data_IF_403628058122
#
_entry.id   IF_403628058122
#
_cell.length_a   1.000
_cell.length_b   1.000
_cell.length_c   1.000
_cell.angle_alpha   90.00
_cell.angle_beta   90.00
_cell.angle_gamma   90.00
#
_symmetry.space_group_name_H-M   'P 1'
#
loop_
_entity.id
_entity.type
_entity.pdbx_description
1 polymer ?
#
# COMPACT_ATOMS: atom_id res chain seq x y z
N UNK A 1 -36.68 -36.72 5.67
CA UNK A 1 -35.97 -35.55 5.30
C UNK A 1 -34.44 -35.83 5.48
N UNK A 2 -33.84 -35.99 3.65
CA UNK A 2 -32.65 -35.89 3.85
C UNK A 2 -31.93 -34.32 3.56
N UNK A 3 -30.98 -33.94 4.20
CA UNK A 3 -30.53 -32.09 4.35
C UNK A 3 -29.61 -32.72 2.89
N UNK A 4 -30.01 -31.99 1.84
CA UNK A 4 -28.70 -32.06 1.02
C UNK A 4 -27.78 -31.70 1.18
N UNK A 5 -26.75 -31.65 1.40
CA UNK A 5 -25.08 -30.98 1.30
C UNK A 5 -24.82 -30.80 0.14
N UNK A 6 -24.35 -29.34 -0.31
CA UNK A 6 -24.19 -29.00 -1.93
C UNK A 6 -22.58 -29.58 -1.78
N UNK A 7 -22.41 -30.21 -3.44
CA UNK A 7 -21.27 -30.76 -3.59
C UNK A 7 -20.03 -29.79 -4.34
N UNK A 8 -20.69 -28.34 -3.90
CA UNK A 8 -19.49 -27.46 -4.06
C UNK A 8 -18.59 -27.09 -2.55
N UNK A 9 -19.02 -27.64 -1.62
CA UNK A 9 -17.98 -27.02 -0.55
C UNK A 9 -16.62 -28.13 -0.07
N UNK A 10 -16.88 -29.63 -0.68
CA UNK A 10 -15.18 -30.42 -0.34
C UNK A 10 -14.56 -30.22 -1.28
N UNK A 11 -14.31 -29.43 -2.87
CA UNK A 11 -13.54 -29.18 -3.57
C UNK A 11 -12.42 -28.37 -3.44
N UNK A 12 -12.41 -27.49 -2.57
CA UNK A 12 -11.69 -26.39 -1.81
C UNK A 12 -10.23 -26.91 -1.45
N UNK A 13 -10.70 -27.88 -0.22
CA UNK A 13 -10.03 -28.18 0.68
C UNK A 13 -8.84 -29.31 0.05
N UNK A 14 -9.14 -30.23 -1.24
CA UNK A 14 -7.79 -30.84 -1.93
C UNK A 14 -6.64 -29.93 -3.19
N UNK A 15 -7.25 -29.26 -3.04
CA UNK A 15 -6.03 -28.29 -4.05
C UNK A 15 -4.73 -27.78 -2.97
N UNK A 16 -4.91 -27.83 -1.86
CA UNK A 16 -3.40 -27.18 -0.93
C UNK A 16 -2.91 -28.76 -0.55
N UNK A 17 -2.37 -29.48 -1.69
CA UNK A 17 -1.37 -30.62 -1.37
C UNK A 17 -0.12 -29.92 -0.24
N UNK A 18 -0.05 -31.03 0.61
CA UNK A 18 1.20 -30.84 1.77
C UNK A 18 2.53 -30.73 0.51
N UNK A 19 2.87 -29.13 0.49
CA UNK A 19 3.70 -28.45 0.03
C UNK A 19 5.31 -29.19 -0.53
N UNK A 20 5.50 -29.20 -1.33
CA UNK A 20 6.96 -28.63 -2.31
C UNK A 20 6.31 -27.14 -2.77
N UNK A 21 7.72 -26.24 -2.21
CA UNK A 21 7.54 -24.64 -2.66
C UNK A 21 7.46 -25.00 -3.84
N UNK A 22 5.98 -23.61 -4.07
CA UNK A 22 5.95 -23.71 -5.88
C UNK A 22 7.01 -23.28 -7.24
N UNK A 23 6.98 -23.44 -7.74
CA UNK A 23 8.29 -23.56 -8.83
C UNK A 23 8.12 -22.25 -9.27
N UNK A 24 6.19 -22.14 -9.81
CA UNK A 24 5.75 -21.10 -10.94
C UNK A 24 4.74 -20.18 -10.39
N UNK A 25 4.62 -19.13 -10.00
CA UNK A 25 3.53 -18.64 -9.61
C UNK A 25 2.73 -17.09 -10.35
N UNK A 26 1.42 -17.46 -11.08
CA UNK A 26 0.86 -16.40 -11.70
C UNK A 26 0.44 -15.49 -10.80
N UNK A 27 1.12 -14.01 -10.17
CA UNK A 27 0.79 -12.90 -9.82
C UNK A 27 -0.19 -12.30 -10.65
N UNK A 28 -1.49 -11.93 -9.66
CA UNK A 28 -2.11 -10.42 -10.31
C UNK A 28 -2.11 -9.56 -9.44
N UNK A 29 -2.36 -8.26 -10.62
CA UNK A 29 -2.18 -6.68 -9.96
C UNK A 29 -2.88 -6.44 -10.95
N UNK A 30 -4.08 -6.63 -11.80
CA UNK A 30 -4.68 -5.87 -13.06
C UNK A 30 -4.66 -4.64 -12.60
N UNK A 31 -5.29 -3.73 -11.83
CA UNK A 31 -5.74 -2.29 -11.77
C UNK A 31 -4.56 -1.46 -11.71
N UNK A 32 -3.35 -1.88 -11.19
CA UNK A 32 -2.20 -0.85 -11.35
C UNK A 32 -1.10 -1.82 -11.43
N UNK A 33 -0.01 -0.79 -12.34
CA UNK A 33 1.30 -1.86 -12.85
C UNK A 33 2.38 -2.27 -11.46
N UNK A 34 3.25 -3.23 -11.52
CA UNK A 34 4.04 -3.00 -10.48
C UNK A 34 5.12 -2.42 -10.88
N UNK A 35 5.28 -1.99 -12.28
CA UNK A 35 6.40 -0.55 -13.22
C UNK A 35 5.84 0.65 -12.97
N UNK A 36 4.71 0.96 -12.31
CA UNK A 36 4.17 2.55 -12.17
C UNK A 36 4.92 2.87 -10.73
N UNK A 37 5.13 4.10 -10.87
CA UNK A 37 6.16 5.10 -9.60
C UNK A 37 5.50 4.92 -8.08
N UNK A 38 5.64 4.70 -7.51
CA UNK A 38 4.66 4.58 -6.18
C UNK A 38 4.54 5.70 -5.59
N UNK A 39 3.45 6.39 -5.60
CA UNK A 39 3.56 7.80 -5.01
C UNK A 39 2.51 8.58 -5.77
N UNK A 40 2.32 8.06 -7.81
CA UNK A 40 1.43 8.65 -8.53
C UNK A 40 -0.01 7.69 -9.10
N UNK A 41 -0.96 8.45 -9.36
CA UNK A 41 -2.22 7.84 -9.59
C UNK A 41 -2.56 6.34 -8.54
N UNK A 42 -2.51 5.60 -8.76
CA UNK A 42 -3.24 4.50 -7.94
C UNK A 42 -1.95 3.83 -7.43
N UNK A 43 -0.95 3.58 -7.89
CA UNK A 43 0.40 3.47 -7.37
C UNK A 43 1.05 3.43 -6.29
N UNK A 44 1.13 2.76 -5.28
CA UNK A 44 1.42 2.81 -3.96
C UNK A 44 1.99 1.71 -3.28
N UNK A 45 1.68 1.68 -1.65
CA UNK A 45 2.16 0.38 -0.49
C UNK A 45 1.86 -0.75 -1.83
N UNK A 46 0.71 -1.14 -2.45
CA UNK A 46 0.76 -2.04 -3.46
C UNK A 46 1.99 -2.49 -4.09
N UNK A 47 1.99 -1.41 -4.66
CA UNK A 47 3.01 -1.99 -5.50
C UNK A 47 4.30 -2.02 -5.10
N UNK A 48 4.43 -1.38 -4.31
CA UNK A 48 5.64 -1.63 -3.07
C UNK A 48 5.83 -3.20 -2.94
N UNK A 49 4.61 -3.74 -2.16
CA UNK A 49 4.55 -5.19 -1.83
C UNK A 49 4.68 -6.32 -2.97
N UNK A 50 3.73 -5.87 -4.02
CA UNK A 50 3.66 -6.73 -5.09
C UNK A 50 5.37 -7.14 -5.82
N UNK A 51 5.87 -5.87 -5.88
CA UNK A 51 6.97 -5.96 -6.14
C UNK A 51 8.19 -6.91 -5.50
N UNK A 52 8.44 -6.45 -4.04
CA UNK A 52 9.09 -7.17 -3.42
C UNK A 52 8.93 -8.66 -2.85
N UNK A 53 7.44 -8.85 -2.88
CA UNK A 53 6.75 -10.25 -2.39
C UNK A 53 7.85 -10.83 -4.09
N UNK A 54 7.55 -10.52 -5.07
CA UNK A 54 7.79 -10.74 -5.87
C UNK A 54 9.52 -11.47 -6.35
N UNK A 55 10.06 -10.24 -5.95
CA UNK A 55 11.89 -10.64 -6.02
C UNK A 55 11.96 -11.54 -4.88
N UNK A 56 11.85 -11.65 -3.36
CA UNK A 56 12.30 -12.27 -2.79
C UNK A 56 11.26 -13.61 -3.06
N UNK A 57 10.17 -14.35 -3.32
CA UNK A 57 9.92 -15.51 -4.03
C UNK A 57 11.06 -15.96 -5.25
N UNK A 58 11.09 -15.18 -5.91
CA UNK A 58 12.55 -15.50 -7.35
C UNK A 58 13.48 -15.98 -6.32
N UNK A 59 13.96 -15.30 -5.31
CA UNK A 59 15.56 -15.63 -4.85
C UNK A 59 15.31 -16.77 -3.61
N UNK A 60 14.02 -17.02 -3.49
CA UNK A 60 13.97 -18.19 -3.28
C UNK A 60 13.52 -19.50 -4.08
N UNK A 61 14.07 -19.12 -5.20
CA UNK A 61 13.69 -20.29 -6.23
C UNK A 61 12.48 -20.37 -7.21
N UNK A 62 11.41 -19.76 -6.80
CA UNK A 62 9.97 -19.51 -7.19
C UNK A 62 9.67 -18.40 -8.57
N UNK A 63 9.96 -19.32 -9.87
CA UNK A 63 9.57 -18.06 -11.21
C UNK A 63 8.13 -17.53 -11.01
N UNK A 64 8.16 -16.23 -11.22
CA UNK A 64 6.65 -15.02 -11.02
C UNK A 64 6.62 -14.43 -12.12
N UNK A 65 5.41 -14.82 -12.73
CA UNK A 65 4.81 -14.18 -13.83
C UNK A 65 3.60 -13.12 -13.41
N UNK A 66 4.33 -11.44 -13.33
CA UNK A 66 2.73 -10.81 -12.83
C UNK A 66 2.26 -10.38 -14.05
N UNK A 67 0.84 -10.44 -13.79
CA UNK A 67 -0.01 -9.85 -14.87
C UNK A 67 -0.73 -8.67 -14.22
N UNK A 68 -0.76 -7.67 -15.22
CA UNK A 68 -1.17 -6.11 -14.70
C UNK A 68 -1.59 -5.76 -16.22
N UNK A 69 -2.50 -4.82 -16.41
CA UNK A 69 -3.49 -3.91 -17.91
C UNK A 69 -2.30 -2.87 -18.52
N UNK A 70 -1.99 -3.62 -19.68
CA UNK A 70 -1.22 -2.04 -20.24
C UNK A 70 -2.25 -0.93 -20.35
N UNK A 71 -1.59 0.17 -20.04
CA UNK A 71 -1.92 1.35 -20.21
C UNK A 71 -1.54 2.51 -21.02
N UNK A 72 -0.39 2.13 -21.85
CA UNK A 72 0.25 2.54 -22.99
C UNK A 72 0.55 2.59 -23.99
N UNK A 73 0.68 2.22 -25.14
CA UNK A 73 0.69 1.61 -26.76
C UNK A 73 2.09 1.44 -26.96
N UNK A 74 2.94 2.39 -25.86
CA UNK A 74 4.46 1.94 -26.44
C UNK A 74 4.69 0.60 -25.20
N UNK A 75 3.91 0.31 -24.33
CA UNK A 75 4.57 -0.87 -23.18
C UNK A 75 4.46 -2.01 -24.43
N UNK A 76 5.61 -2.36 -24.02
CA UNK A 76 6.20 -4.04 -24.33
C UNK A 76 5.41 -5.16 -23.57
N UNK A 77 4.59 -6.40 -24.74
CA UNK A 77 4.14 -7.05 -23.59
C UNK A 77 4.72 -7.72 -22.61
N UNK A 78 5.40 -7.96 -22.50
CA UNK A 78 6.42 -8.52 -21.37
C UNK A 78 7.88 -7.93 -21.36
N UNK A 79 7.84 -7.64 -19.50
CA UNK A 79 8.86 -6.66 -19.51
C UNK A 79 9.67 -7.73 -17.93
N UNK A 80 10.90 -8.48 -18.14
CA UNK A 80 11.72 -8.90 -17.23
C UNK A 80 12.02 -7.21 -16.16
N UNK A 81 11.36 -7.63 -14.70
CA UNK A 81 11.47 -6.45 -13.96
C UNK A 81 12.85 -7.33 -12.72
N UNK A 82 12.87 -8.51 -12.89
CA UNK A 82 14.19 -8.75 -12.18
C UNK A 82 14.63 -9.86 -12.57
N UNK A 83 15.53 -10.79 -11.87
CA UNK A 83 16.05 -12.15 -12.45
C UNK A 83 15.03 -13.22 -11.75
N UNK A 84 13.93 -14.26 -12.50
CA UNK A 84 13.46 -14.65 -11.80
C UNK A 84 11.64 -14.22 -12.04
N UNK A 85 11.90 -12.77 -12.48
CA UNK A 85 10.20 -12.01 -12.51
C UNK A 85 10.18 -11.59 -13.90
N UNK A 86 8.82 -11.48 -14.35
CA UNK A 86 8.57 -11.39 -15.39
C UNK A 86 6.90 -10.34 -15.31
N UNK A 87 7.03 -9.26 -16.22
CA UNK A 87 5.90 -8.66 -15.71
C UNK A 87 4.93 -9.07 -17.65
N UNK A 88 3.67 -8.90 -17.52
CA UNK A 88 3.22 -9.19 -18.42
C UNK A 88 1.83 -7.98 -18.52
N UNK A 89 1.97 -7.52 -20.01
CA UNK A 89 0.97 -6.44 -19.94
C UNK A 89 0.20 -6.38 -20.97
N UNK A 90 -1.12 -6.87 -20.03
CA UNK A 90 -2.07 -7.44 -20.84
C UNK A 90 -3.00 -6.36 -21.77
N UNK A 91 -3.50 -6.87 -22.88
CA UNK A 91 -4.58 -5.77 -23.66
C UNK A 91 -5.90 -6.15 -22.94
N UNK A 92 -6.64 -5.22 -22.51
CA UNK A 92 -7.98 -5.09 -21.68
C UNK A 92 -8.58 -3.97 -21.53
N UNK A 93 -9.41 -3.65 -22.63
CA UNK A 93 -9.89 -2.14 -22.74
C UNK A 93 -8.86 -1.18 -23.75
N UNK A 94 -9.35 0.12 -23.33
CA UNK A 94 -8.26 1.49 -23.63
C UNK A 94 -6.71 1.08 -23.56
N UNK A 95 -5.63 1.27 -24.70
CA UNK A 95 -4.64 1.48 -24.11
C UNK A 95 -3.78 2.75 -23.62
N UNK A 96 -4.86 3.75 -22.33
CA UNK A 96 -4.87 4.39 -21.38
C UNK A 96 -5.00 4.52 -20.37
N UNK A 97 -5.08 5.01 -19.14
CA UNK A 97 -5.71 5.30 -17.46
C UNK A 97 -6.86 4.97 -17.88
N UNK A 98 -7.95 4.33 -17.42
CA UNK A 98 -8.92 3.73 -17.07
C UNK A 98 -9.42 4.69 -15.56
N UNK A 99 -10.30 4.99 -15.47
CA UNK A 99 -11.11 5.40 -14.12
C UNK A 99 -10.99 3.64 -13.23
N UNK A 100 -10.40 3.79 -12.01
CA UNK A 100 -10.76 2.74 -11.22
C UNK A 100 -12.33 2.23 -11.11
N UNK A 101 -13.37 3.10 -10.96
CA UNK A 101 -14.87 2.40 -11.27
C UNK A 101 -14.88 2.16 -12.36
N UNK A 102 -14.42 2.29 -13.27
CA UNK A 102 -14.87 1.89 -14.78
C UNK A 102 -14.38 -0.11 -15.11
N UNK A 103 -13.16 0.08 -14.51
CA UNK A 103 -12.02 -1.14 -14.43
C UNK A 103 -12.75 -2.67 -14.17
N UNK A 104 -13.68 -2.66 -13.58
CA UNK A 104 -14.82 -3.95 -13.40
C UNK A 104 -15.30 -4.47 -14.96
N UNK A 105 -15.11 -3.35 -15.41
CA UNK A 105 -15.71 -3.51 -17.04
C UNK A 105 -14.64 -4.62 -17.84
N UNK A 106 -13.33 -4.15 -17.51
CA UNK A 106 -12.53 -4.64 -18.39
C UNK A 106 -11.88 -6.06 -17.79
N UNK A 107 -12.80 -7.30 -16.67
CA UNK A 107 -12.47 -8.05 -16.21
C UNK A 107 -12.66 -9.28 -16.61
N UNK A 108 -13.69 -9.28 -17.67
CA UNK A 108 -13.41 -10.35 -18.98
C UNK A 108 -12.29 -10.62 -19.97
N UNK A 109 -11.63 -9.19 -20.48
CA UNK A 109 -10.44 -9.10 -21.18
C UNK A 109 -9.52 -9.43 -20.80
N UNK A 110 -9.44 -9.22 -19.44
CA UNK A 110 -7.85 -9.17 -18.51
C UNK A 110 -7.84 -11.14 -18.14
N UNK A 111 -8.93 -11.61 -17.78
CA UNK A 111 -9.06 -12.84 -17.58
C UNK A 111 -8.81 -13.70 -18.71
N UNK A 112 -9.18 -13.57 -19.81
CA UNK A 112 -8.98 -13.91 -21.42
C UNK A 112 -7.33 -13.61 -21.66
N UNK A 113 -7.20 -12.68 -21.36
CA UNK A 113 -5.50 -12.06 -21.41
C UNK A 113 -4.39 -13.00 -20.65
N UNK A 114 -4.73 -13.34 -19.66
CA UNK A 114 -3.81 -14.01 -18.33
C UNK A 114 -4.35 -15.69 -18.86
N UNK A 115 -5.69 -16.16 -19.55
CA UNK A 115 -5.60 -17.62 -19.42
C UNK A 115 -5.25 -17.56 -20.73
N UNK A 116 -4.89 -16.92 -21.82
CA UNK A 116 -4.47 -17.07 -22.93
C UNK A 116 -2.75 -17.25 -22.92
N UNK A 117 -2.21 -16.62 -22.06
CA UNK A 117 -0.90 -16.51 -21.49
C UNK A 117 -0.71 -18.13 -21.14
N UNK A 118 -1.53 -18.53 -20.16
CA UNK A 118 -1.06 -19.86 -19.61
C UNK A 118 -1.33 -20.90 -21.24
N UNK A 119 -2.33 -20.51 -21.49
CA UNK A 119 -2.70 -21.61 -22.43
C UNK A 119 -1.48 -21.90 -24.43
N UNK A 120 -0.34 -20.72 -23.83
CA UNK A 120 1.03 -20.73 -24.64
C UNK A 120 1.95 -21.30 -23.98
N UNK A 121 1.77 -22.17 -22.90
CA UNK A 121 2.86 -23.01 -22.22
C UNK A 121 2.32 -24.40 -21.96
N UNK A 122 3.11 -25.36 -21.48
CA UNK A 122 3.07 -26.57 -21.48
C UNK A 122 1.78 -26.45 -20.04
N UNK A 123 0.86 -27.86 -20.03
CA UNK A 123 -0.35 -28.12 -19.07
C UNK A 123 0.30 -28.02 -17.62
N UNK A 124 -0.36 -27.42 -16.86
CA UNK A 124 0.12 -27.05 -15.29
C UNK A 124 1.52 -26.35 -15.41
N UNK A 125 1.39 -25.40 -15.95
CA UNK A 125 2.44 -24.09 -15.78
C UNK A 125 2.35 -23.22 -14.39
N UNK A 126 1.86 -23.34 -14.13
CA UNK A 126 1.70 -22.28 -12.35
C UNK A 126 1.22 -23.56 -11.82
N UNK A 127 1.76 -23.30 -10.35
CA UNK A 127 1.27 -24.13 -9.41
C UNK A 127 0.84 -23.37 -8.53
N UNK A 128 0.49 -22.23 -8.50
CA UNK A 128 -0.52 -21.26 -7.80
C UNK A 128 -0.96 -19.74 -8.34
N UNK A 129 -2.51 -19.37 -8.09
CA UNK A 129 -2.47 -17.98 -8.15
C UNK A 129 -2.18 -17.12 -7.16
N UNK A 130 -1.83 -15.76 -7.08
CA UNK A 130 -1.46 -15.14 -6.30
C UNK A 130 -2.26 -13.64 -6.31
N UNK A 131 -3.49 -13.27 -5.74
CA UNK A 131 -4.05 -12.10 -6.48
C UNK A 131 -3.91 -10.93 -5.47
N UNK A 132 -3.58 -9.50 -5.93
CA UNK A 132 -3.81 -8.79 -5.20
C UNK A 132 -4.68 -7.60 -5.71
N UNK A 133 -5.70 -7.35 -4.23
CA UNK A 133 -6.95 -6.57 -4.28
C UNK A 133 -7.67 -7.33 -5.82
N UNK A 134 -9.30 -7.01 -5.16
CA UNK A 134 -10.65 -7.59 -5.11
C UNK A 134 -10.79 -7.71 -6.78
N UNK A 135 -10.43 -6.90 -7.69
CA UNK A 135 -10.34 -6.84 -9.24
C UNK A 135 -9.60 -7.60 -9.83
N UNK A 136 -8.02 -8.19 -9.22
CA UNK A 136 -7.04 -9.25 -9.27
C UNK A 136 -7.65 -10.64 -8.56
N UNK A 137 -8.54 -10.21 -7.61
CA UNK A 137 -9.18 -11.33 -7.09
C UNK A 137 -10.31 -12.40 -8.03
N UNK A 138 -11.01 -11.47 -8.69
CA UNK A 138 -12.36 -11.96 -9.62
C UNK A 138 -11.51 -12.67 -10.74
N UNK A 139 -10.38 -11.92 -11.54
CA UNK A 139 -9.39 -12.25 -12.15
C UNK A 139 -8.78 -13.85 -11.98
N UNK A 140 -8.35 -14.03 -10.67
CA UNK A 140 -7.47 -15.40 -9.92
C UNK A 140 -8.24 -16.25 -10.11
N UNK A 141 -9.89 -15.68 -9.59
CA UNK A 141 -10.66 -17.11 -8.80
C UNK A 141 -10.91 -18.20 -10.22
N UNK A 142 -11.04 -17.34 -11.32
CA UNK A 142 -11.44 -17.93 -12.96
C UNK A 142 -10.09 -18.31 -13.26
N UNK A 143 -9.20 -17.99 -13.12
CA UNK A 143 -7.48 -19.32 -13.55
C UNK A 143 -7.37 -19.94 -12.37
N UNK A 144 -7.17 -19.88 -11.21
CA UNK A 144 -7.01 -21.16 -10.48
C UNK A 144 -7.99 -21.90 -10.69
N UNK A 145 -9.48 -22.20 -11.16
CA UNK A 145 -10.45 -23.00 -11.00
C UNK A 145 -9.91 -23.19 -12.37
N UNK A 146 -9.42 -22.79 -13.38
CA UNK A 146 -9.43 -23.35 -15.12
C UNK A 146 -7.91 -24.01 -15.04
N UNK A 147 -7.36 -23.87 -14.10
CA UNK A 147 -5.63 -24.33 -13.82
C UNK A 147 -5.61 -25.72 -12.74
N UNK A 148 -6.37 -25.39 -11.84
CA UNK A 148 -6.87 -26.36 -11.11
C UNK A 148 -5.91 -26.36 -10.10
N UNK A 149 -5.34 -25.23 -9.35
CA UNK A 149 -4.14 -24.81 -8.81
C UNK A 149 -4.85 -23.78 -7.88
N UNK A 150 -4.45 -23.76 -6.63
CA UNK A 150 -5.02 -22.84 -5.46
C UNK A 150 -4.90 -21.34 -5.66
N UNK A 151 -5.77 -20.58 -5.45
CA UNK A 151 -5.70 -19.21 -5.07
C UNK A 151 -5.50 -18.83 -3.78
N UNK A 152 -4.09 -17.59 -3.95
CA UNK A 152 -4.06 -17.09 -2.69
C UNK A 152 -4.08 -15.83 -2.95
N UNK A 153 -5.13 -15.35 -1.75
CA UNK A 153 -5.02 -13.43 -2.27
C UNK A 153 -5.03 -13.15 -0.98
N UNK A 154 -4.78 -11.56 -1.18
CA UNK A 154 -4.41 -10.44 -0.22
C UNK A 154 -5.32 -9.59 -0.78
N UNK A 155 -5.92 -9.23 0.23
CA UNK A 155 -6.98 -7.80 0.06
C UNK A 155 -6.21 -6.62 -0.30
N UNK A 156 -5.15 -6.04 0.23
CA UNK A 156 -4.82 -4.99 0.79
C UNK A 156 -5.52 -3.83 1.30
N UNK A 157 -6.77 -3.16 0.95
CA UNK A 157 -7.35 -2.70 1.34
C UNK A 157 -8.31 -3.05 1.54
N UNK A 158 -9.88 -3.28 2.50
CA UNK A 158 -10.99 -3.69 2.23
C UNK A 158 -12.15 -2.64 2.13
N UNK A 159 -13.38 -2.64 1.25
CA UNK A 159 -14.56 -1.76 1.05
C UNK A 159 -14.99 -1.39 2.50
N UNK A 160 -15.70 -2.81 3.27
CA UNK A 160 -16.18 -2.31 4.74
C UNK A 160 -15.72 -1.66 5.73
N UNK A 161 -14.38 -2.19 5.47
CA UNK A 161 -12.75 -1.09 6.67
C UNK A 161 -12.89 0.27 6.35
N UNK A 162 -13.09 0.30 4.87
CA UNK A 162 -12.95 1.91 4.92
C UNK A 162 -14.57 2.62 5.19
N UNK A 163 -15.10 1.77 4.64
CA UNK A 163 -16.56 2.61 4.93
C UNK A 163 -16.85 2.71 6.52
N UNK A 164 -16.42 2.10 7.38
CA UNK A 164 -16.33 2.30 8.82
C UNK A 164 -15.20 3.55 9.27
N UNK A 165 -14.42 3.94 8.44
CA UNK A 165 -13.15 4.69 8.91
C UNK A 165 -13.15 6.15 7.86
N UNK A 166 -14.86 6.91 7.23
CA UNK A 166 -14.71 7.52 6.28
C UNK A 166 -13.51 9.05 6.93
N UNK A 167 -12.63 9.66 5.72
CA UNK A 167 -12.62 10.93 6.28
C UNK A 167 -13.28 12.32 5.87
N UNK A 168 -13.53 13.24 6.44
CA UNK A 168 -14.33 14.25 5.82
C UNK A 168 -13.79 14.68 4.32
N UNK A 169 -14.68 14.69 3.78
CA UNK A 169 -15.09 14.56 1.98
C UNK A 169 -14.60 13.31 1.31
N UNK A 170 -14.69 12.28 1.91
CA UNK A 170 -14.38 10.75 1.11
C UNK A 170 -15.94 10.38 0.99
N UNK A 171 -16.20 9.70 0.06
CA UNK A 171 -17.85 8.91 -0.34
C UNK A 171 -17.16 7.14 -0.30
N UNK A 172 -18.02 7.01 0.73
CA UNK A 172 -18.47 4.97 0.92
C UNK A 172 -17.97 4.59 -0.76
N UNK A 173 -17.41 3.27 -0.65
CA UNK A 173 -16.84 2.42 -1.43
C UNK A 173 -18.32 1.93 -1.86
N UNK A 174 -18.44 1.50 -3.35
CA UNK A 174 -19.14 1.20 -3.90
C UNK A 174 -20.13 -0.25 -3.46
N UNK A 175 -21.02 -0.60 -3.53
CA UNK A 175 -21.72 -1.69 -3.74
C UNK A 175 -20.60 -3.07 -3.95
N UNK A 176 -21.09 -2.74 -5.59
CA UNK A 176 -20.11 -3.31 -6.25
C UNK A 176 -18.58 -3.84 -6.21
N UNK A 177 -18.06 -3.34 -5.00
CA UNK A 177 -17.21 -3.91 -4.78
C UNK A 177 -17.10 -4.28 -3.35
N UNK A 178 -17.85 -4.14 -2.54
CA UNK A 178 -17.93 -5.04 -1.48
C UNK A 178 -18.40 -6.17 -1.79
N UNK A 179 -19.08 -6.28 -2.68
CA UNK A 179 -19.69 -7.69 -3.11
C UNK A 179 -18.63 -8.62 -4.15
N UNK A 180 -17.90 -7.75 -4.70
CA UNK A 180 -16.64 -8.10 -5.21
C UNK A 180 -15.73 -9.01 -4.54
N UNK A 181 -15.54 -8.21 -3.26
CA UNK A 181 -14.75 -8.60 -2.45
C UNK A 181 -15.03 -9.82 -1.45
N UNK A 182 -16.43 -9.86 -1.24
CA UNK A 182 -17.10 -11.51 -1.00
C UNK A 182 -17.18 -12.32 -1.93
N UNK A 183 -16.61 -12.28 -2.96
CA UNK A 183 -17.00 -13.49 -3.74
C UNK A 183 -15.27 -13.54 -3.60
N UNK A 184 -14.45 -12.87 -3.52
CA UNK A 184 -13.19 -13.30 -3.80
C UNK A 184 -12.35 -13.97 -2.48
N UNK A 185 -13.49 -13.62 -1.23
CA UNK A 185 -13.02 -14.13 -0.19
C UNK A 185 -13.56 -15.65 0.00
N UNK A 186 -15.01 -15.98 -0.74
CA UNK A 186 -15.31 -17.12 -0.77
C UNK A 186 -15.06 -17.83 -1.82
N UNK A 187 -13.65 -17.29 -2.42
CA UNK A 187 -13.44 -18.36 -3.81
C UNK A 187 -11.98 -18.70 -3.56
N UNK A 188 -11.59 -17.74 -2.86
CA UNK A 188 -10.50 -17.77 -2.76
C UNK A 188 -9.91 -19.09 -1.67
N UNK A 189 -8.29 -20.12 -1.81
CA UNK A 189 -8.48 -21.24 -0.91
C UNK A 189 -7.55 -21.04 0.51
N UNK A 190 -6.53 -19.10 0.63
CA UNK A 190 -6.19 -19.13 1.30
C UNK A 190 -5.66 -17.47 1.49
N UNK A 191 -6.31 -16.66 2.30
CA UNK A 191 -6.49 -15.58 2.48
C UNK A 191 -4.76 -14.98 3.47
N UNK A 192 -4.06 -14.09 2.37
CA UNK A 192 -3.32 -13.55 3.24
C UNK A 192 -3.67 -12.10 4.22
N UNK A 193 -3.62 -11.89 5.32
CA UNK A 193 -3.70 -10.63 5.87
C UNK A 193 -2.09 -10.24 6.29
N UNK A 194 -1.94 -8.78 6.32
CA UNK A 194 -0.82 -7.89 6.90
C UNK A 194 -0.82 -8.00 8.03
N UNK A 195 -2.06 -8.12 8.64
CA UNK A 195 -1.70 -7.85 10.18
C UNK A 195 -2.77 -8.89 10.70
N UNK A 196 -3.08 -8.97 12.37
CA UNK A 196 -4.18 -10.06 13.39
C UNK A 196 -5.19 -9.22 13.28
N UNK A 197 -5.69 -7.92 13.00
CA UNK A 197 -6.32 -6.96 13.03
C UNK A 197 -6.77 -7.22 11.45
N UNK A 198 -6.45 -7.21 10.36
CA UNK A 198 -6.86 -7.58 9.28
C UNK A 198 -7.30 -8.87 9.02
N UNK A 199 -6.79 -9.87 9.85
CA UNK A 199 -7.32 -11.49 9.65
C UNK A 199 -8.48 -11.21 10.50
N UNK A 200 -8.71 -10.39 12.09
CA UNK A 200 -9.94 -10.04 12.02
C UNK A 200 -11.00 -9.70 11.01
N UNK A 201 -10.74 -8.42 10.62
CA UNK A 201 -11.86 -7.83 10.25
C UNK A 201 -12.18 -8.70 8.56
N UNK A 202 -11.62 -9.44 8.26
CA UNK A 202 -11.95 -10.71 6.97
C UNK A 202 -12.88 -11.65 7.70
N UNK A 203 -12.88 -11.81 8.80
CA UNK A 203 -13.80 -12.82 9.74
C UNK A 203 -15.32 -12.56 9.75
N UNK A 204 -14.39 -11.25 10.60
CA UNK A 204 -16.13 -10.69 11.26
C UNK A 204 -16.90 -9.60 10.32
N UNK A 205 -16.25 -8.75 9.50
CA UNK A 205 -17.05 -8.44 8.44
C UNK A 205 -17.05 -8.82 6.96
N UNK A 206 -16.29 -10.18 6.65
CA UNK A 206 -16.92 -10.68 5.14
C UNK A 206 -16.73 -12.40 5.55
N UNK A 207 -16.55 -12.71 6.51
CA UNK A 207 -16.89 -14.15 6.93
C UNK A 207 -16.18 -15.36 6.58
N UNK A 208 -14.90 -14.43 6.31
CA UNK A 208 -13.80 -15.54 6.25
C UNK A 208 -13.85 -16.68 7.04
N UNK A 209 -13.51 -17.99 7.04
CA UNK A 209 -13.06 -18.91 8.19
C UNK A 209 -12.01 -19.00 8.19
N UNK A 210 -11.48 -19.00 10.25
CA UNK A 210 -10.23 -18.44 10.33
C UNK A 210 -9.61 -19.68 10.07
N UNK A 211 -9.43 -20.60 9.25
CA UNK A 211 -8.28 -21.32 8.81
C UNK A 211 -8.06 -21.40 7.09
N UNK A 212 -8.50 -20.52 6.61
CA UNK A 212 -8.49 -19.79 5.62
C UNK A 212 -7.40 -18.64 5.44
N UNK A 213 -7.10 -18.14 6.53
CA UNK A 213 -6.23 -16.63 7.00
C UNK A 213 -5.63 -17.27 7.28
N UNK A 214 -4.41 -16.24 6.86
CA UNK A 214 -2.80 -16.26 8.04
C UNK A 214 -2.66 -15.07 7.55
N UNK A 215 -1.75 -14.74 9.07
CA UNK A 215 -1.10 -13.56 9.20
C UNK A 215 0.37 -13.52 8.23
N UNK A 216 0.59 -12.53 7.54
CA UNK A 216 1.54 -13.14 7.00
C UNK A 216 2.35 -11.01 6.92
N UNK A 217 3.63 -10.54 8.14
CA UNK A 217 3.29 -9.11 8.42
C UNK A 217 4.56 -8.66 6.91
N UNK A 218 4.47 -7.47 6.37
CA UNK A 218 5.24 -7.19 5.32
C UNK A 218 6.27 -6.60 5.98
N UNK A 219 7.50 -6.86 5.33
CA UNK A 219 8.74 -6.82 5.79
C UNK A 219 9.37 -5.24 5.20
N UNK A 220 10.49 -5.18 5.11
CA UNK A 220 10.96 -3.78 5.11
C UNK A 220 12.71 -4.31 4.28
N UNK A 221 12.85 -3.51 3.06
CA UNK A 221 14.26 -3.73 2.55
C UNK A 221 15.31 -3.17 3.08
N UNK A 222 16.36 -3.91 4.35
CA UNK A 222 16.90 -3.01 4.98
C UNK A 222 18.14 -3.23 4.33
N UNK A 223 18.51 -3.35 2.88
CA UNK A 223 19.98 -2.88 1.93
C UNK A 223 19.35 -1.46 1.68
N UNK A 224 18.15 -1.35 1.43
CA UNK A 224 17.41 0.05 1.16
C UNK A 224 17.16 1.22 2.12
N UNK A 225 16.65 0.32 3.07
CA UNK A 225 16.40 1.47 4.00
C UNK A 225 17.18 1.13 5.48
N UNK A 226 18.22 1.75 5.55
CA UNK A 226 19.19 1.60 6.93
C UNK A 226 19.64 2.80 7.38
N UNK A 227 19.98 2.91 8.35
CA UNK A 227 20.69 4.34 9.22
C UNK A 227 21.62 4.76 8.38
N UNK A 228 22.18 6.26 8.32
CA UNK A 228 22.68 6.68 7.53
C UNK A 228 23.27 8.07 7.90
N UNK A 229 23.82 8.59 7.87
CA UNK A 229 24.06 10.53 7.73
C UNK A 229 23.26 11.26 7.68
N UNK A 230 22.83 11.92 8.60
CA UNK A 230 21.87 12.74 8.55
C UNK A 230 22.08 14.52 7.99
N UNK A 231 22.79 14.26 8.16
CA UNK A 231 23.22 15.89 7.31
C UNK A 231 23.97 15.57 5.98
N UNK A 232 24.43 14.43 5.68
CA UNK A 232 24.32 14.44 4.31
C UNK A 232 23.00 14.30 3.85
N UNK A 233 22.02 13.72 4.21
CA UNK A 233 20.72 13.39 3.66
C UNK A 233 20.10 14.68 3.57
N UNK A 234 20.37 15.80 4.91
CA UNK A 234 19.56 16.99 4.58
C UNK A 234 20.32 17.83 2.84
N UNK A 235 21.59 18.01 3.21
CA UNK A 235 22.62 18.39 1.99
C UNK A 235 21.93 18.16 0.78
N UNK A 236 21.87 16.61 0.57
CA UNK A 236 21.03 16.09 -0.63
C UNK A 236 19.97 16.48 -1.41
N UNK A 237 18.97 17.24 0.14
CA UNK A 237 18.01 17.20 -0.20
C UNK A 237 17.42 18.70 -0.22
N UNK A 238 18.72 19.31 0.10
CA UNK A 238 18.83 21.21 0.45
C UNK A 238 18.18 21.68 1.18
N UNK A 239 18.30 20.63 2.27
CA UNK A 239 17.64 21.44 3.83
C UNK A 239 19.11 21.45 4.59
N UNK A 240 18.99 22.49 5.61
CA UNK A 240 19.75 23.54 6.31
C UNK A 240 20.03 22.01 7.93
N UNK A 241 21.52 21.99 7.84
CA UNK A 241 21.75 20.31 8.62
C UNK A 241 21.17 20.86 9.79
N UNK A 242 20.82 21.99 10.31
CA UNK A 242 20.47 22.14 11.58
C UNK A 242 18.62 22.43 12.04
N UNK A 243 17.98 21.93 10.69
CA UNK A 243 16.75 22.46 10.36
C UNK A 243 16.12 21.24 11.79
N UNK A 244 15.29 21.23 11.69
CA UNK A 244 14.16 20.54 12.62
C UNK A 244 13.16 19.98 11.96
N UNK A 245 13.13 18.77 11.22
CA UNK A 245 12.69 18.41 9.77
C UNK A 245 11.35 16.93 10.28
N UNK A 246 9.74 17.36 10.08
CA UNK A 246 8.65 16.56 9.92
C UNK A 246 8.24 16.36 8.56
N UNK A 247 8.63 15.05 8.46
CA UNK A 247 8.00 14.35 6.85
C UNK A 247 7.17 13.50 6.75
N UNK A 248 5.79 13.93 5.83
CA UNK A 248 5.05 12.78 5.55
C UNK A 248 5.46 12.28 3.92
N UNK A 249 5.42 11.22 4.03
CA UNK A 249 5.43 10.00 2.78
C UNK A 249 4.23 9.69 2.41
N UNK A 250 3.78 9.74 1.08
CA UNK A 250 2.24 8.92 0.52
C UNK A 250 1.60 9.78 -0.61
N UNK A 251 0.58 9.09 -0.90
CA UNK A 251 -0.13 9.71 -1.77
C UNK A 251 -0.78 11.14 -1.24
N UNK A 252 -1.17 12.15 -1.85
CA UNK A 252 -2.04 13.21 -1.55
C UNK A 252 -3.06 12.97 -1.88
N UNK A 253 -4.06 12.23 -0.70
CA UNK A 253 -5.09 12.11 -0.85
C UNK A 253 -5.88 12.20 0.98
N UNK A 254 -7.24 12.71 1.34
CA UNK A 254 -7.46 12.60 2.00
C UNK A 254 -7.68 11.38 3.47
N UNK A 255 -7.48 10.59 2.71
CA UNK A 255 -7.31 9.19 3.65
C UNK A 255 -5.70 9.18 4.66
N UNK A 256 -4.69 9.60 3.72
CA UNK A 256 -3.44 9.58 4.51
C UNK A 256 -3.10 11.31 4.84
N UNK A 257 -3.92 12.32 5.09
CA UNK A 257 -4.15 12.98 5.99
C UNK A 257 -2.82 13.62 6.23
N UNK A 258 -2.11 14.57 5.00
CA UNK A 258 -1.44 15.50 4.87
C UNK A 258 -1.47 16.91 5.34
N UNK A 259 -3.01 17.29 5.09
CA UNK A 259 -3.81 18.45 5.89
C UNK A 259 -3.41 18.51 7.42
N UNK A 260 -3.93 16.83 8.03
CA UNK A 260 -3.67 16.75 9.47
C UNK A 260 -2.11 17.51 9.64
N UNK A 261 -0.98 17.21 8.92
CA UNK A 261 0.49 17.51 9.40
C UNK A 261 0.52 18.94 9.36
N UNK A 262 -0.18 19.86 8.30
CA UNK A 262 0.21 20.93 8.14
C UNK A 262 -0.35 22.24 9.47
N UNK A 263 -1.21 21.36 9.19
CA UNK A 263 -2.56 21.43 10.70
C UNK A 263 -1.42 21.82 12.13
N UNK A 264 -1.12 20.60 12.14
CA UNK A 264 0.08 20.16 13.50
C UNK A 264 1.13 20.90 13.74
N UNK A 265 2.06 21.36 12.31
CA UNK A 265 3.16 22.19 11.79
C UNK A 265 2.59 23.91 12.52
N UNK A 266 1.55 24.12 11.99
CA UNK A 266 0.86 25.55 12.69
C UNK A 266 0.31 25.43 14.29
N UNK A 267 0.24 24.25 14.48
CA UNK A 267 -0.23 24.23 16.21
C UNK A 267 1.33 24.38 16.94
N UNK A 268 2.49 23.30 16.45
CA UNK A 268 3.65 23.38 17.01
C UNK A 268 4.30 24.65 16.91
N UNK A 269 4.14 25.54 16.13
CA UNK A 269 4.78 26.42 15.86
C UNK A 269 4.08 27.87 16.97
N UNK A 270 2.89 27.65 17.01
CA UNK A 270 2.31 28.69 17.64
C UNK A 270 2.59 28.73 19.45
N UNK A 271 2.47 27.15 19.57
CA UNK A 271 3.12 26.27 20.75
C UNK A 271 4.44 26.73 21.55
N UNK A 272 5.49 26.73 20.53
CA UNK A 272 6.78 26.31 20.14
C UNK A 272 7.36 27.56 19.31
N UNK A 273 7.45 29.02 19.26
CA UNK A 273 7.59 30.08 18.70
C UNK A 273 9.31 29.85 17.98
N UNK A 274 9.35 29.40 18.93
CA UNK A 274 11.46 29.54 19.33
C UNK A 274 12.01 27.99 18.15
N UNK A 275 10.80 27.30 17.54
CA UNK A 275 11.06 26.29 16.35
C UNK A 275 10.80 26.91 15.23
N UNK A 276 10.23 27.70 14.99
CA UNK A 276 9.55 28.62 13.56
C UNK A 276 10.84 28.57 12.76
N UNK A 277 12.52 29.31 13.12
CA UNK A 277 13.40 29.80 12.29
C UNK A 277 13.77 28.52 11.72
N UNK A 278 13.96 27.22 11.91
CA UNK A 278 14.76 26.20 12.01
C UNK A 278 13.54 25.28 11.85
N UNK A 279 12.24 24.50 11.62
CA UNK A 279 11.32 24.05 10.99
C UNK A 279 11.24 23.81 9.65
N UNK A 280 11.16 22.74 9.27
CA UNK A 280 10.77 22.60 8.13
C UNK A 280 9.89 21.12 7.76
N UNK A 281 8.76 21.50 7.13
CA UNK A 281 7.92 20.43 7.07
C UNK A 281 7.76 20.05 5.85
N UNK A 282 8.26 19.09 5.49
CA UNK A 282 8.14 18.01 4.24
C UNK A 282 7.07 17.00 3.89
N UNK A 283 6.18 17.83 2.19
CA UNK A 283 5.24 16.59 2.05
C UNK A 283 5.58 16.23 0.70
N UNK A 284 5.92 14.84 0.87
CA UNK A 284 6.63 14.05 -0.37
C UNK A 284 5.10 12.86 -1.09
N UNK A 285 5.43 13.30 -1.68
CA UNK A 285 4.13 12.49 -2.52
C UNK A 285 3.47 13.17 -3.63
N UNK A 286 2.59 11.99 -4.75
CA UNK A 286 1.90 13.10 -5.79
C UNK A 286 0.40 13.14 -5.75
N UNK A 287 -0.30 13.33 -6.36
CA UNK A 287 -1.99 13.37 -6.45
C UNK A 287 -2.47 11.84 -6.99
N UNK A 288 -3.62 11.38 -5.95
CA UNK A 288 -4.25 10.56 -6.21
C UNK A 288 -5.98 10.57 -6.31
N UNK A 289 -6.21 10.23 -7.49
CA UNK A 289 -7.98 10.23 -7.54
C UNK A 289 -8.51 11.75 -8.08
N UNK A 290 -8.25 12.48 -7.32
CA UNK A 290 -8.92 14.43 -7.38
C UNK A 290 -7.54 14.87 -8.00
N UNK A 291 -6.65 14.76 -8.35
CA UNK A 291 -6.10 15.71 -9.53
C UNK A 291 -4.89 16.21 -8.92
N UNK A 292 -4.62 17.32 -9.52
CA UNK A 292 -3.94 18.41 -9.37
C UNK A 292 -4.63 19.54 -7.97
N UNK A 293 -5.50 19.71 -8.01
CA UNK A 293 -6.31 20.66 -7.23
C UNK A 293 -5.91 19.72 -5.52
N UNK A 294 -5.76 19.19 -5.75
CA UNK A 294 -5.50 18.58 -4.25
C UNK A 294 -3.87 19.08 -3.49
N UNK A 295 -3.02 19.29 -3.91
CA UNK A 295 -2.13 19.74 -4.08
C UNK A 295 -1.72 21.38 -3.66
N UNK A 296 -2.86 22.09 -4.58
CA UNK A 296 -2.96 23.58 -4.20
C UNK A 296 -4.29 24.01 -3.29
N UNK A 297 -4.78 22.74 -3.00
CA UNK A 297 -5.69 23.27 -1.72
C UNK A 297 -4.68 22.84 -0.33
N UNK A 298 -3.68 22.19 -0.36
CA UNK A 298 -2.96 22.21 1.09
C UNK A 298 -1.79 23.10 0.86
N UNK A 299 -1.63 23.72 -0.16
CA UNK A 299 -0.62 24.98 -0.38
C UNK A 299 -1.77 26.13 0.28
N UNK A 300 -2.62 26.27 -0.58
CA UNK A 300 -3.76 27.40 0.19
C UNK A 300 -3.63 27.45 1.95
N UNK A 301 -3.90 25.89 2.52
CA UNK A 301 -4.05 25.60 3.75
C UNK A 301 -3.06 26.00 4.36
N UNK A 302 -1.64 25.92 3.80
CA UNK A 302 -0.09 26.58 4.52
C UNK A 302 -0.28 28.25 4.87
N UNK A 303 -1.00 28.91 2.97
CA UNK A 303 -0.71 30.03 3.40
C UNK A 303 -2.01 30.40 4.86
N UNK A 304 -3.20 30.08 4.38
CA UNK A 304 -4.31 30.35 5.78
C UNK A 304 -3.94 29.95 7.28
N UNK A 305 -2.81 29.15 7.21
CA UNK A 305 -2.39 28.70 8.64
C UNK A 305 -1.16 29.97 9.08
N UNK A 306 -0.51 30.52 7.96
CA UNK A 306 0.68 31.79 8.04
C UNK A 306 2.24 30.50 8.20
N UNK A 307 1.81 29.49 7.61
CA UNK A 307 3.21 28.40 7.81
C UNK A 307 3.72 27.83 6.05
N UNK A 308 2.78 28.59 5.33
CA UNK A 308 3.53 28.40 3.50
C UNK A 308 4.85 28.39 3.70
N UNK A 309 5.90 29.18 4.38
CA UNK A 309 7.34 29.24 4.15
C UNK A 309 7.81 27.84 5.00
N UNK A 310 7.43 27.02 5.84
CA UNK A 310 7.78 26.02 6.98
C UNK A 310 7.45 24.91 5.66
N UNK A 311 6.39 24.86 4.78
CA UNK A 311 6.05 23.85 4.31
C UNK A 311 6.48 24.01 2.80
N UNK A 312 7.47 22.68 2.65
CA UNK A 312 8.39 22.00 1.12
C UNK A 312 7.44 20.65 0.89
N UNK A 313 6.91 21.21 -0.78
CA UNK A 313 6.30 19.90 -1.24
C UNK A 313 7.54 18.92 -2.10
N UNK A 314 7.41 17.73 -2.57
CA UNK A 314 8.50 17.30 -2.81
C UNK A 314 7.57 16.15 -4.05
N UNK A 315 8.20 16.38 -4.99
CA UNK A 315 7.38 14.91 -5.83
C UNK A 315 7.55 13.90 -5.53
N UNK A 316 6.71 12.91 -6.12
CA UNK A 316 6.95 10.97 -5.76
C UNK A 316 8.94 10.92 -6.09
N UNK A 317 9.34 10.04 -5.56
CA UNK A 317 10.61 10.19 -5.50
C UNK A 317 11.03 8.48 -5.53
N UNK A 318 12.39 8.40 -6.36
CA UNK A 318 12.86 6.91 -6.08
C UNK A 318 13.17 6.47 -4.88
N UNK A 319 13.25 5.25 -4.81
CA UNK A 319 13.53 4.07 -3.12
C UNK A 319 14.56 4.89 -2.33
N UNK A 320 15.87 5.12 -3.13
CA UNK A 320 17.16 5.56 -3.18
C UNK A 320 17.26 7.26 -2.27
N UNK A 321 16.28 8.03 -2.96
CA UNK A 321 16.24 9.42 -2.59
C UNK A 321 14.91 9.53 -1.33
N UNK A 322 13.94 8.35 -1.34
CA UNK A 322 13.04 8.27 -0.15
C UNK A 322 13.92 8.39 0.79
N UNK A 323 14.69 6.98 1.06
CA UNK A 323 16.07 6.48 2.22
C UNK A 323 16.49 7.84 2.46
N UNK A 324 17.32 8.58 1.76
CA UNK A 324 17.77 9.53 2.14
C UNK A 324 16.62 10.72 2.97
N UNK A 325 15.29 11.10 2.26
CA UNK A 325 14.40 11.77 2.98
C UNK A 325 13.98 10.94 4.29
N UNK A 326 13.81 9.84 4.13
CA UNK A 326 13.67 9.52 5.78
C UNK A 326 14.79 9.79 6.48
N UNK A 327 16.28 9.63 6.45
CA UNK A 327 17.58 9.70 7.13
C UNK A 327 17.52 11.38 7.36
N UNK A 328 17.40 12.31 6.63
CA UNK A 328 16.85 13.27 6.73
C UNK A 328 15.94 14.23 7.92
N UNK A 329 15.10 13.43 7.88
CA UNK A 329 13.97 13.91 8.80
C UNK A 329 14.27 13.62 10.13
N UNK A 330 13.76 13.83 11.36
CA UNK A 330 13.71 13.87 12.97
C UNK A 330 12.80 13.39 13.25
N UNK A 331 11.21 13.44 12.85
CA UNK A 331 10.43 12.48 12.91
C UNK A 331 9.40 12.21 11.29
N UNK A 332 9.14 11.28 10.95
CA UNK A 332 8.30 10.64 9.97
C UNK A 332 6.57 10.87 10.94
N UNK A 333 5.92 11.66 9.89
CA UNK A 333 4.31 11.28 10.08
C UNK A 333 3.67 10.63 9.78
N UNK A 334 2.65 9.96 9.76
CA UNK A 334 1.85 9.01 9.52
C UNK A 334 0.48 9.16 10.15
N UNK A 335 -0.19 10.57 9.43
CA UNK A 335 -0.93 11.03 9.96
C UNK A 335 -2.52 10.30 9.51
N UNK A 336 -2.85 9.06 9.00
CA UNK A 336 -3.46 8.54 8.05
C UNK A 336 -5.19 8.26 8.91
N UNK A 337 -6.21 8.28 8.08
CA UNK A 337 -7.36 8.13 8.67
C UNK A 337 -7.47 6.04 8.59
N UNK A 338 -6.81 5.66 7.90
CA UNK A 338 -7.27 3.90 7.39
C UNK A 338 -5.89 3.96 7.20
N UNK A 339 -5.11 2.55 7.61
CA UNK A 339 -4.26 2.12 7.14
C UNK A 339 -3.75 1.14 7.13
N UNK A 340 -3.47 -0.03 6.21
CA UNK A 340 -3.35 -1.17 6.32
C UNK A 340 -2.93 -2.26 7.08
N UNK A 341 -1.73 -1.78 6.88
CA UNK A 341 -0.10 -1.92 7.38
C UNK A 341 0.44 -0.64 8.19
N UNK A 342 1.35 0.13 6.74
CA UNK A 342 1.94 1.33 7.03
C UNK A 342 3.46 0.81 6.99
N UNK A 343 3.52 0.71 5.78
CA UNK A 343 4.89 0.43 4.57
C UNK A 343 5.73 1.50 5.52
N UNK A 344 5.38 2.80 4.82
CA UNK A 344 6.06 4.21 5.24
C UNK A 344 6.78 3.97 6.99
N UNK A 345 6.07 3.93 7.72
CA UNK A 345 5.89 3.76 9.41
C UNK A 345 7.38 2.70 9.33
N UNK A 346 7.52 1.35 8.65
CA UNK A 346 8.76 0.59 8.96
C UNK A 346 9.81 1.12 8.05
N UNK A 347 9.47 1.63 6.93
CA UNK A 347 10.68 1.89 6.21
C UNK A 347 11.78 3.20 6.90
N UNK A 348 10.80 4.14 7.68
CA UNK A 348 11.27 4.89 8.29
C UNK A 348 12.14 4.77 9.61
N UNK A 349 11.66 3.65 10.41
CA UNK A 349 12.08 3.16 11.42
C UNK A 349 13.54 2.42 11.35
N UNK A 350 13.32 1.71 10.03
CA UNK A 350 15.04 1.21 9.49
C UNK A 350 15.34 1.98 8.89
N UNK A 351 15.47 3.15 8.79
CA UNK A 351 16.47 4.46 8.61
C UNK A 351 16.82 4.97 10.09
N UNK A 352 16.79 4.16 11.12
CA UNK A 352 16.53 4.77 12.26
C UNK A 352 15.87 6.25 12.63
N UNK A 353 14.92 6.60 12.11
CA UNK A 353 14.03 7.80 12.02
C UNK A 353 12.69 7.66 12.61
N UNK A 354 11.96 7.85 14.18
CA UNK A 354 11.29 7.60 14.75
C UNK A 354 9.78 8.31 14.24
N UNK A 355 8.38 7.78 14.34
CA UNK A 355 7.41 7.94 13.64
C UNK A 355 6.31 8.53 14.84
N UNK A 356 5.62 9.49 14.46
CA UNK A 356 4.55 10.01 14.90
C UNK A 356 3.37 9.30 13.88
N UNK A 357 2.61 8.37 14.56
CA UNK A 357 1.70 7.76 13.72
C UNK A 357 -0.31 8.04 14.38
N UNK A 358 -0.94 7.76 13.14
CA UNK A 358 -2.36 7.77 14.16
C UNK A 358 -2.39 6.40 14.16
N UNK A 359 -3.40 6.27 15.98
CA UNK A 359 -3.65 4.98 16.25
C UNK A 359 -4.63 4.36 15.50
N UNK A 360 -4.47 3.80 14.01
CA UNK A 360 -5.47 3.13 13.20
C UNK A 360 -4.89 2.05 12.72
N UNK A 361 -5.91 1.40 12.32
CA UNK A 361 -5.31 -0.03 11.81
C UNK A 361 -4.22 -0.48 11.55
N UNK A 362 -3.44 -1.26 10.90
CA UNK A 362 -1.57 -1.59 10.87
C UNK A 362 -0.73 -0.92 11.64
N UNK A 363 -1.19 0.68 11.57
CA UNK A 363 -0.30 1.32 12.34
C UNK A 363 0.45 1.06 13.46
N UNK A 364 -0.80 0.17 14.47
CA UNK A 364 -0.46 -0.83 15.78
C UNK A 364 0.12 -1.61 15.79
N UNK A 365 0.51 -2.74 14.48
CA UNK A 365 1.38 -3.48 14.24
C UNK A 365 2.87 -2.56 14.05
N UNK A 366 2.88 -1.59 12.75
CA UNK A 366 4.38 -0.88 12.61
C UNK A 366 5.06 -0.47 13.46
N UNK A 367 4.27 0.27 14.10
CA UNK A 367 4.76 1.08 15.50
C UNK A 367 5.16 0.19 16.92
N UNK A 368 5.83 0.53 17.38
CA UNK A 368 5.87 -0.10 18.74
C UNK A 368 5.77 1.45 19.50
N UNK A 369 4.96 1.50 20.29
CA UNK A 369 4.52 2.99 20.46
C UNK A 369 5.68 3.00 22.06
N UNK A 370 6.05 4.18 21.93
CA UNK A 370 6.94 4.87 22.70
C UNK A 370 8.38 4.27 23.17
N UNK A 371 8.34 3.30 21.90
CA UNK A 371 9.76 2.70 21.38
C UNK A 371 10.44 3.25 20.05
N UNK A 372 10.13 2.89 19.11
CA UNK A 372 9.84 3.32 17.80
C UNK A 372 9.32 4.38 17.46
N UNK A 373 8.63 4.93 18.04
CA UNK A 373 7.87 6.24 18.02
C UNK A 373 6.59 6.27 18.55
N UNK A 374 5.29 7.05 18.46
CA UNK A 374 4.27 7.13 19.54
C UNK A 374 2.60 7.25 18.23
N UNK A 375 2.28 6.52 19.19
CA UNK A 375 0.76 6.77 18.40
C UNK A 375 -0.08 7.20 19.02
N UNK A 376 -1.10 8.11 18.08
CA UNK A 376 -2.05 9.10 18.22
C UNK A 376 -3.59 8.82 18.56
N UNK A 377 -4.12 9.11 19.48
CA UNK A 377 -5.28 8.37 19.47
C UNK A 377 -6.19 9.83 18.63
N UNK A 378 -7.21 9.60 17.69
CA UNK A 378 -7.78 10.33 16.80
C UNK A 378 -6.69 11.28 16.07
N UNK A 379 -7.40 12.41 15.43
CA UNK A 379 -6.83 13.46 14.19
C UNK A 379 -6.75 14.84 15.06
N UNK A 380 -7.00 14.80 16.26
CA UNK A 380 -6.77 15.91 17.24
C UNK A 380 -5.79 16.96 16.67
N UNK A 381 -5.69 18.06 16.02
CA UNK A 381 -4.47 18.94 15.73
C UNK A 381 -3.23 18.78 17.01
N UNK A 382 -3.80 19.70 17.88
CA UNK A 382 -3.55 19.93 19.46
C UNK A 382 -2.40 19.41 19.95
N UNK A 383 -3.05 17.70 19.99
CA UNK A 383 -2.81 16.84 20.65
C UNK A 383 -1.50 16.26 19.55
N UNK A 384 -1.76 16.43 18.26
CA UNK A 384 -0.66 16.10 17.38
C UNK A 384 0.38 17.05 17.41
N UNK A 385 0.72 18.20 17.90
CA UNK A 385 1.87 19.11 18.47
C UNK A 385 2.05 18.81 19.19
N UNK A 386 1.66 18.53 20.68
CA UNK A 386 2.33 17.75 21.70
C UNK A 386 2.87 16.76 21.70
N UNK A 387 2.30 15.79 20.90
CA UNK A 387 3.24 14.44 20.73
C UNK A 387 4.68 14.62 19.92
N UNK A 388 4.88 15.59 18.88
CA UNK A 388 5.80 16.29 18.07
C UNK A 388 6.87 17.00 19.03
N UNK A 389 6.51 17.96 19.97
CA UNK A 389 7.32 18.40 20.78
C UNK A 389 7.91 17.70 21.55
N UNK A 390 7.25 16.63 21.93
CA UNK A 390 7.78 15.62 23.28
C UNK A 390 8.90 14.44 22.39
N UNK A 391 8.32 14.35 20.98
CA UNK A 391 9.34 13.83 20.44
C UNK A 391 10.83 14.41 19.93
N UNK A 392 10.72 15.99 19.53
CA UNK A 392 11.74 16.65 19.11
C UNK A 392 12.33 16.91 20.49
N UNK A 393 12.06 17.28 21.64
CA UNK A 393 12.63 17.37 22.96
C UNK A 393 13.63 16.66 23.64
N UNK A 394 12.76 14.75 23.09
CA UNK A 394 13.20 13.70 24.01
C UNK A 394 14.49 13.37 22.88
N UNK A 395 15.00 14.05 21.94
CA UNK A 395 16.33 13.63 20.91
C UNK A 395 17.69 14.66 21.10
N UNK A 396 17.15 15.98 22.11
CA UNK A 396 18.36 16.20 22.57
C UNK A 396 18.49 16.11 24.06
#
# INVERSE_FOLDING_TARGET
MKTGQSPFVDNAHSRIRKAATPQRVAMLSVHTSPLDQPGTGDAGGLNVYVVELAKRLAAAGTEVEIFTRATARSQPAVVPMADGVLVHNLDAGPRQDVDKADLPGQLCALTAGVLRTEANRPSGWYDAVHSHYWLSGQVGSVASERWNVPLIHSMHTMAKVKNLALADGDRPEPSMRVLGEEQVVSAADQLIANTAAEALDLQQLYGAPARQTSVVYPGVDLEQFSPGDQAEARRLHGIDVNSTVLLFVGRIQPLKGPDVLIRATAALVERSPHLRDDLVTVICGGPSGAGPERLDQLRKLAVELGVADLVRFVPPTTRTSLAQLYRAADVVCVPSHSESFGLVAIEAQACGTPVLAAAVGGLHTAVADGESGLLVPGHDTLRRSEYLERLLTQRR
#
